data_IF_277590561061
#
_entry.id   IF_277590561061
#
_cell.length_a   1.000
_cell.length_b   1.000
_cell.length_c   1.000
_cell.angle_alpha   90.00
_cell.angle_beta   90.00
_cell.angle_gamma   90.00
#
_symmetry.space_group_name_H-M   'P 1'
#
loop_
_entity.id
_entity.type
_entity.pdbx_description
1 polymer ?
#
# COMPACT_ATOMS: atom_id res chain seq x y z
N UNK A 1 12.85 -30.11 -20.62
CA UNK A 1 12.94 -28.74 -19.40
C UNK A 1 13.96 -28.59 -18.63
N UNK A 2 14.49 -27.39 -18.90
CA UNK A 2 16.02 -27.51 -17.82
C UNK A 2 15.59 -26.96 -16.44
N UNK A 3 16.52 -27.25 -15.61
CA UNK A 3 16.50 -26.50 -14.32
C UNK A 3 16.27 -25.81 -14.32
N UNK A 4 16.80 -24.86 -14.82
CA UNK A 4 16.61 -23.28 -14.39
C UNK A 4 14.95 -22.59 -14.39
N UNK A 5 14.06 -23.72 -15.61
CA UNK A 5 12.60 -22.88 -16.21
C UNK A 5 12.09 -23.71 -13.85
N UNK A 6 12.50 -24.50 -13.61
CA UNK A 6 11.65 -25.61 -13.20
C UNK A 6 11.85 -24.55 -11.11
N UNK A 7 12.84 -23.53 -10.95
CA UNK A 7 13.46 -23.50 -10.53
C UNK A 7 12.97 -21.70 -10.30
N UNK A 8 13.09 -20.82 -11.88
CA UNK A 8 12.64 -19.29 -11.69
C UNK A 8 11.20 -19.13 -11.54
N UNK A 9 10.29 -20.31 -12.27
CA UNK A 9 9.10 -20.14 -12.31
C UNK A 9 8.55 -20.19 -11.09
N UNK A 10 8.52 -21.23 -10.17
CA UNK A 10 8.22 -20.52 -8.88
C UNK A 10 8.24 -19.42 -8.10
N UNK A 11 9.35 -19.13 -8.25
CA UNK A 11 10.32 -17.50 -7.47
C UNK A 11 9.82 -16.69 -7.88
N UNK A 12 9.36 -16.68 -8.86
CA UNK A 12 8.72 -15.66 -10.09
C UNK A 12 7.45 -15.23 -9.92
N UNK A 13 6.53 -16.18 -9.73
CA UNK A 13 5.23 -16.50 -9.24
C UNK A 13 5.08 -16.09 -7.95
N UNK A 14 5.55 -16.61 -6.96
CA UNK A 14 5.82 -15.65 -5.49
C UNK A 14 6.32 -14.56 -5.27
N UNK A 15 7.21 -13.71 -6.18
CA UNK A 15 7.62 -12.52 -6.22
C UNK A 15 6.38 -11.61 -6.72
N UNK A 16 5.92 -12.46 -7.69
CA UNK A 16 4.73 -11.57 -8.39
C UNK A 16 3.15 -11.62 -6.88
N UNK A 17 2.78 -12.58 -6.63
CA UNK A 17 2.55 -12.68 -5.74
C UNK A 17 2.49 -11.71 -4.39
N UNK A 18 4.09 -11.39 -3.99
CA UNK A 18 3.84 -11.34 -2.34
C UNK A 18 3.91 -9.48 -2.97
N UNK A 19 4.42 -8.90 -4.24
CA UNK A 19 4.33 -7.76 -4.73
C UNK A 19 2.96 -7.30 -5.07
N UNK A 20 1.78 -8.03 -5.36
CA UNK A 20 0.69 -7.97 -5.49
C UNK A 20 0.08 -7.75 -4.29
N UNK A 21 0.15 -8.35 -3.17
CA UNK A 21 -0.18 -8.34 -1.83
C UNK A 21 -0.04 -7.26 -1.13
N UNK A 22 1.49 -6.81 -1.28
CA UNK A 22 2.13 -5.74 -0.77
C UNK A 22 1.28 -4.65 -1.25
N UNK A 23 1.45 -3.96 -2.64
CA UNK A 23 0.24 -3.31 -3.30
C UNK A 23 -1.11 -3.46 -2.35
N UNK A 24 -1.86 -4.18 -2.31
CA UNK A 24 -2.87 -3.99 -2.34
C UNK A 24 -3.11 -3.66 -0.57
N UNK A 25 -2.45 -4.95 0.55
CA UNK A 25 -2.44 -4.05 1.41
C UNK A 25 -1.61 -2.85 2.08
N UNK A 26 -1.11 -1.89 1.01
CA UNK A 26 -0.67 -0.70 0.91
C UNK A 26 -2.32 0.51 0.63
N UNK A 27 -2.91 -0.03 -0.69
CA UNK A 27 -4.32 0.50 -0.81
C UNK A 27 -5.04 0.61 -0.07
N UNK A 28 -5.69 -0.89 0.60
CA UNK A 28 -6.25 -0.57 1.64
C UNK A 28 -6.15 0.20 2.91
N UNK A 29 -4.78 0.46 3.58
CA UNK A 29 -4.65 1.10 4.69
C UNK A 29 -4.48 2.78 4.24
N UNK A 30 -4.63 2.89 2.83
CA UNK A 30 -4.65 4.25 2.54
C UNK A 30 -5.96 4.59 2.75
N UNK A 31 -6.61 3.77 1.41
CA UNK A 31 -8.59 3.82 1.47
C UNK A 31 -9.07 3.63 3.08
N UNK A 32 -8.46 3.27 3.93
CA UNK A 32 -9.10 3.22 5.46
C UNK A 32 -8.52 4.36 6.29
N UNK A 33 -6.94 5.25 6.18
CA UNK A 33 -7.12 6.51 6.24
C UNK A 33 -7.60 7.28 5.91
N UNK A 34 -7.91 7.35 4.03
CA UNK A 34 -8.62 8.07 3.77
C UNK A 34 -10.16 8.07 4.10
N UNK A 35 -11.27 6.97 4.39
CA UNK A 35 -12.14 7.16 5.14
C UNK A 35 -12.13 7.75 6.56
N UNK A 36 -11.64 7.06 7.48
CA UNK A 36 -11.45 8.07 8.75
C UNK A 36 -11.23 9.52 8.63
N UNK A 37 -10.14 10.16 7.83
CA UNK A 37 -10.56 11.48 7.32
C UNK A 37 -11.50 12.04 6.90
N UNK A 38 -12.74 11.28 6.77
CA UNK A 38 -14.27 11.60 6.04
C UNK A 38 -15.06 11.35 7.14
N UNK A 39 -14.95 10.09 7.44
CA UNK A 39 -15.87 9.94 8.92
C UNK A 39 -15.78 10.59 10.18
N UNK A 40 -14.51 10.65 10.46
CA UNK A 40 -14.70 11.24 11.91
C UNK A 40 -14.95 12.43 11.91
N UNK A 41 -16.35 12.81 12.66
CA UNK A 41 -16.90 13.71 13.40
C UNK A 41 -16.43 15.16 14.02
N UNK A 42 -15.03 15.19 14.54
CA UNK A 42 -14.27 16.04 15.81
C UNK A 42 -13.58 16.48 14.53
N UNK A 43 -13.47 17.77 14.52
CA UNK A 43 -12.77 18.80 13.47
C UNK A 43 -11.05 18.10 13.22
N UNK A 44 -10.53 18.39 14.51
CA UNK A 44 -9.42 18.04 15.15
C UNK A 44 -9.20 16.86 14.61
N UNK A 45 -9.85 15.52 14.69
CA UNK A 45 -9.29 14.28 14.12
C UNK A 45 -9.51 14.32 13.02
N UNK A 46 -9.88 14.82 11.84
CA UNK A 46 -9.72 15.03 10.78
C UNK A 46 -8.21 15.88 10.70
N UNK A 47 -7.56 17.00 10.90
CA UNK A 47 -6.49 17.48 10.87
C UNK A 47 -4.65 16.44 11.35
N UNK A 48 -5.20 15.94 12.27
CA UNK A 48 -4.33 14.77 11.98
C UNK A 48 -4.70 13.54 11.18
N UNK A 49 -5.14 13.16 10.51
CA UNK A 49 -5.33 12.37 9.62
C UNK A 49 -4.95 12.48 8.34
N UNK A 50 -5.53 13.95 8.20
CA UNK A 50 -4.60 14.61 6.52
C UNK A 50 -3.80 15.00 6.92
N UNK A 51 -2.88 15.02 8.08
CA UNK A 51 -1.26 15.20 8.17
C UNK A 51 -0.58 13.89 7.85
N UNK A 52 -1.14 13.20 8.52
CA UNK A 52 -0.58 11.36 8.29
C UNK A 52 -0.91 11.39 6.97
N UNK A 53 -2.09 11.37 5.99
CA UNK A 53 -1.89 11.26 4.90
C UNK A 53 -1.38 12.16 3.65
N UNK A 54 -0.91 13.61 3.82
CA UNK A 54 -0.12 14.18 3.39
C UNK A 54 1.28 13.65 3.57
N UNK A 55 1.83 12.99 4.90
CA UNK A 55 3.14 12.32 5.18
C UNK A 55 3.44 11.09 4.13
N UNK A 56 2.34 10.14 3.79
CA UNK A 56 2.16 9.03 3.42
C UNK A 56 2.22 9.65 1.93
N UNK A 57 1.50 10.55 1.38
CA UNK A 57 1.00 10.95 -0.03
C UNK A 57 2.46 11.71 -0.63
N UNK A 58 3.23 12.31 0.13
CA UNK A 58 4.42 13.30 -0.63
C UNK A 58 5.78 12.24 -0.21
N UNK A 59 5.69 11.11 0.23
CA UNK A 59 6.96 10.36 0.29
C UNK A 59 6.44 9.54 -1.41
N UNK A 60 5.49 9.59 -1.96
CA UNK A 60 5.10 9.18 -3.51
C UNK A 60 5.37 9.92 -4.17
N UNK A 61 5.93 11.24 -4.20
CA UNK A 61 6.27 12.50 -5.13
C UNK A 61 8.03 12.69 -4.99
N UNK A 62 8.82 11.96 -4.08
CA UNK A 62 10.17 12.49 -4.37
C UNK A 62 11.52 11.18 -4.72
N UNK A 63 10.30 10.90 -6.17
CA UNK A 63 11.31 9.89 -7.08
C UNK A 63 10.89 11.00 -8.69
#
# INVERSE_FOLDING_TARGET
MSVLQIVAEPVFRAGVVLSAVTAFVYCVAVVTVAASSVLFRTPQRRRDARATLRILMRRRGGR
#
